data_IF_533995942629
#
_entry.id   IF_533995942629
#
_cell.length_a   1.000
_cell.length_b   1.000
_cell.length_c   1.000
_cell.angle_alpha   90.00
_cell.angle_beta   90.00
_cell.angle_gamma   90.00
#
_symmetry.space_group_name_H-M   'P 1'
#
loop_
_entity.id
_entity.type
_entity.pdbx_description
1 polymer ?
#
# COMPACT_ATOMS: atom_id res chain seq x y z
N UNK A 1 -3.58 -14.70 -0.96
CA UNK A 1 -4.46 -13.26 -1.25
C UNK A 1 -2.76 -12.31 -1.52
N UNK A 2 -2.98 -11.22 -2.48
CA UNK A 2 -2.47 -9.94 -2.87
C UNK A 2 -3.29 -8.79 -1.79
N UNK A 3 -2.64 -7.91 -1.04
CA UNK A 3 -3.76 -7.37 -0.91
C UNK A 3 -3.49 -5.45 -1.95
N UNK A 4 -4.50 -5.79 -2.62
CA UNK A 4 -5.04 -5.16 -3.55
C UNK A 4 -5.59 -3.28 -2.85
N UNK A 5 -4.69 -2.29 -2.73
CA UNK A 5 -4.78 -1.10 -2.19
C UNK A 5 -5.29 -0.19 -3.64
N UNK A 6 -6.59 0.75 -3.17
CA UNK A 6 -7.09 1.48 -4.53
C UNK A 6 -6.13 3.00 -3.74
N UNK A 7 -5.80 3.76 -4.65
CA UNK A 7 -5.14 5.28 -4.07
C UNK A 7 -5.35 6.20 -5.29
N UNK A 8 -6.34 5.51 -6.44
CA UNK A 8 -7.16 7.09 -7.09
C UNK A 8 -7.82 7.68 -6.46
N UNK A 9 -7.36 9.17 -7.25
CA UNK A 9 -8.52 10.13 -6.85
C UNK A 9 -8.11 10.49 -5.46
N UNK A 10 -7.29 10.40 -4.51
CA UNK A 10 -6.57 11.27 -3.64
C UNK A 10 -5.17 11.84 -4.05
N UNK A 11 -5.42 13.23 -3.36
CA UNK A 11 -4.85 14.21 -3.18
C UNK A 11 -3.88 13.90 -2.65
N UNK A 12 -2.33 14.57 -2.90
CA UNK A 12 -1.16 14.02 -2.84
C UNK A 12 -0.99 14.85 -1.18
N UNK A 13 -0.96 14.42 -0.46
CA UNK A 13 0.29 13.11 0.27
C UNK A 13 -0.11 12.23 0.38
N UNK A 14 -1.78 11.77 0.30
CA UNK A 14 -2.40 10.88 0.45
C UNK A 14 -1.94 9.42 0.09
N UNK A 15 -2.13 9.32 -1.46
CA UNK A 15 -1.52 8.11 -1.96
C UNK A 15 -0.16 7.72 -1.59
N UNK A 16 0.73 8.34 -1.18
CA UNK A 16 2.04 7.85 -0.69
C UNK A 16 1.88 7.16 0.77
N UNK A 17 1.27 7.40 1.71
CA UNK A 17 1.11 7.71 3.20
C UNK A 17 0.07 6.37 3.13
N UNK A 18 -0.61 6.04 2.08
CA UNK A 18 -1.95 5.06 2.16
C UNK A 18 -1.12 3.68 2.13
N UNK A 19 -0.10 3.70 0.74
CA UNK A 19 0.86 2.76 0.29
C UNK A 19 2.17 2.36 1.48
N UNK A 20 2.13 3.18 2.08
CA UNK A 20 2.97 2.91 2.98
C UNK A 20 2.50 2.08 4.28
N UNK A 21 1.49 2.75 4.60
CA UNK A 21 0.62 1.97 5.68
C UNK A 21 0.21 0.11 5.48
N UNK A 22 0.33 0.06 4.06
CA UNK A 22 -0.27 -0.84 3.73
C UNK A 22 1.21 -1.96 3.02
N UNK A 23 2.70 -1.61 3.03
CA UNK A 23 3.60 -1.77 2.86
C UNK A 23 3.67 -2.16 4.40
N UNK A 24 3.93 -1.50 5.53
CA UNK A 24 4.19 -1.83 6.76
C UNK A 24 3.46 -3.05 7.18
N UNK A 25 2.63 -3.20 6.84
CA UNK A 25 1.53 -4.26 6.92
C UNK A 25 1.79 -5.56 6.40
N UNK A 26 2.61 -5.51 5.18
CA UNK A 26 2.97 -7.10 4.67
C UNK A 26 4.13 -7.78 5.40
N UNK A 27 4.47 -8.81 5.79
CA UNK A 27 5.28 -9.46 6.13
C UNK A 27 6.48 -9.33 4.99
N UNK A 28 7.60 -9.50 5.42
CA UNK A 28 9.02 -9.27 4.94
C UNK A 28 9.40 -10.76 4.17
N UNK A 29 9.96 -10.71 2.99
CA UNK A 29 10.24 -11.47 2.43
C UNK A 29 9.38 -12.41 1.75
N UNK A 30 8.35 -11.86 1.42
CA UNK A 30 7.07 -12.49 0.45
C UNK A 30 7.39 -12.38 -0.66
N UNK A 31 7.77 -12.92 -1.82
CA UNK A 31 7.89 -12.92 -3.38
C UNK A 31 6.67 -13.50 -4.20
N UNK A 32 6.30 -12.74 -4.66
CA UNK A 32 4.36 -13.51 -5.46
C UNK A 32 4.98 -13.86 -6.64
#
# INVERSE_FOLDING_TARGET
MEKQIDARGLDCPQPVILTKKALDEMEEGKVV
#
